data_IF_137005397888
#
_entry.id   IF_137005397888
#
_cell.length_a   1.000
_cell.length_b   1.000
_cell.length_c   1.000
_cell.angle_alpha   90.00
_cell.angle_beta   90.00
_cell.angle_gamma   90.00
#
_symmetry.space_group_name_H-M   'P 1'
#
loop_
_entity.id
_entity.type
_entity.pdbx_description
1 polymer ?
#
# COMPACT_ATOMS: atom_id res chain seq x y z
N UNK A 1 14.65 -9.55 -15.53
CA UNK A 1 14.04 -9.61 -14.30
C UNK A 1 13.58 -8.90 -13.20
N UNK A 2 12.65 -8.37 -13.08
CA UNK A 2 12.48 -6.69 -12.44
C UNK A 2 12.86 -7.00 -11.15
N UNK A 3 14.05 -6.43 -10.61
CA UNK A 3 14.12 -6.93 -8.77
C UNK A 3 13.64 -5.79 -8.08
N UNK A 4 13.58 -6.38 -7.16
CA UNK A 4 12.84 -5.19 -5.79
C UNK A 4 13.21 -4.37 -5.64
N UNK A 5 13.07 -2.93 -5.46
CA UNK A 5 13.41 -1.72 -5.51
C UNK A 5 13.05 -1.52 -3.91
N UNK A 6 14.39 -1.61 -3.70
CA UNK A 6 13.87 -0.75 -2.23
C UNK A 6 14.52 1.24 -1.99
N UNK A 7 13.64 1.49 -1.26
CA UNK A 7 14.25 2.65 -1.09
C UNK A 7 13.67 3.30 0.72
N UNK A 8 14.27 4.03 0.95
CA UNK A 8 14.46 4.53 2.27
C UNK A 8 13.21 6.03 2.35
N UNK A 9 12.14 5.81 3.40
CA UNK A 9 11.36 6.84 3.22
C UNK A 9 11.20 7.27 4.88
N UNK A 10 10.63 8.39 4.59
CA UNK A 10 10.69 9.07 6.15
C UNK A 10 9.27 8.64 6.52
N UNK A 11 9.05 8.09 7.97
CA UNK A 11 7.96 8.18 8.51
C UNK A 11 7.15 9.69 9.01
N UNK A 12 6.45 10.66 8.34
CA UNK A 12 6.03 11.77 9.14
C UNK A 12 4.91 11.61 10.35
N UNK A 13 4.71 12.67 10.49
CA UNK A 13 3.58 12.94 11.44
C UNK A 13 2.39 11.99 11.24
N UNK A 14 1.74 11.57 12.24
CA UNK A 14 0.47 11.29 12.98
C UNK A 14 0.85 9.63 11.76
N UNK A 15 1.79 9.14 12.26
CA UNK A 15 2.14 7.81 11.69
C UNK A 15 2.27 7.37 9.87
N UNK A 16 2.16 8.70 8.86
CA UNK A 16 1.85 8.56 7.64
C UNK A 16 3.90 8.41 6.88
N UNK A 17 3.08 7.65 5.77
CA UNK A 17 4.54 7.73 5.26
C UNK A 17 3.90 7.80 3.90
N UNK A 18 4.88 8.58 3.10
CA UNK A 18 4.71 8.76 1.64
C UNK A 18 5.07 7.64 0.50
N UNK A 19 4.37 6.89 -0.16
CA UNK A 19 4.84 5.63 -1.07
C UNK A 19 5.82 6.34 -1.71
N UNK A 20 6.59 5.80 -2.50
CA UNK A 20 7.11 6.78 -3.44
C UNK A 20 6.32 6.05 -5.02
N UNK A 21 6.64 7.69 -5.78
CA UNK A 21 6.15 7.51 -7.33
C UNK A 21 5.64 5.75 -8.02
N UNK A 22 7.07 5.35 -7.88
CA UNK A 22 7.13 4.73 -8.69
C UNK A 22 6.23 3.19 -8.41
N UNK A 23 6.25 2.85 -6.94
CA UNK A 23 5.29 2.18 -6.36
C UNK A 23 3.57 2.41 -6.53
N UNK A 24 3.28 3.67 -6.60
CA UNK A 24 2.31 4.51 -7.10
C UNK A 24 1.44 3.51 -8.07
N UNK A 25 2.78 3.86 -9.24
CA UNK A 25 2.64 3.47 -10.78
C UNK A 25 2.32 2.09 -11.23
N UNK A 26 2.64 1.29 -10.77
CA UNK A 26 3.59 -0.34 -10.60
C UNK A 26 2.06 -0.80 -9.79
N UNK A 27 1.68 -0.27 -8.56
CA UNK A 27 0.47 -1.07 -7.78
C UNK A 27 -0.74 -0.19 -8.55
N UNK A 28 -1.09 0.66 -9.39
CA UNK A 28 -1.88 1.47 -9.78
C UNK A 28 -2.97 1.98 -8.81
N UNK A 29 -2.43 2.69 -7.65
CA UNK A 29 -3.03 2.78 -6.57
C UNK A 29 -3.44 4.68 -7.01
N UNK A 30 -4.52 5.16 -6.25
CA UNK A 30 -4.98 6.86 -6.41
C UNK A 30 -5.19 6.69 -5.17
N UNK A 31 -5.53 8.52 -4.94
CA UNK A 31 -5.41 9.14 -3.45
C UNK A 31 -6.94 8.27 -3.30
N UNK A 32 -7.30 8.04 -1.85
CA UNK A 32 -8.60 7.39 -2.10
C UNK A 32 -8.91 6.28 -1.91
N UNK A 33 -7.99 5.16 -2.41
CA UNK A 33 -7.88 4.04 -2.76
C UNK A 33 -7.38 3.31 -1.01
N UNK A 34 -8.57 2.05 -0.98
CA UNK A 34 -8.62 1.05 0.39
C UNK A 34 -6.68 0.58 0.03
N UNK A 35 -5.98 0.26 1.16
CA UNK A 35 -4.85 -0.57 1.13
C UNK A 35 -5.48 -1.67 2.30
N UNK A 36 -4.54 -3.03 2.06
CA UNK A 36 -4.39 -4.08 3.00
C UNK A 36 -3.11 -3.43 3.37
N UNK A 37 -2.67 -3.62 4.85
CA UNK A 37 -1.68 -3.42 5.83
C UNK A 37 -1.53 -4.42 6.33
N UNK A 38 -0.06 -5.12 6.03
CA UNK A 38 0.06 -6.52 7.02
C UNK A 38 1.43 -6.63 7.42
N UNK A 39 1.68 -7.22 9.05
CA UNK A 39 2.97 -7.13 9.50
C UNK A 39 3.59 -8.60 8.82
N UNK A 40 4.65 -8.79 8.31
CA UNK A 40 5.55 -10.09 8.00
C UNK A 40 6.59 -10.11 9.12
N UNK A 41 6.38 -11.06 10.12
CA UNK A 41 7.16 -11.55 11.14
C UNK A 41 8.26 -12.01 10.10
N UNK A 42 8.41 -13.07 9.69
CA UNK A 42 9.23 -13.50 8.44
C UNK A 42 10.16 -13.01 7.97
N UNK A 43 9.90 -11.70 7.45
CA UNK A 43 10.57 -10.81 6.95
C UNK A 43 10.98 -9.53 7.22
N UNK A 44 10.09 -9.32 8.92
CA UNK A 44 10.39 -8.08 9.00
C UNK A 44 9.97 -7.18 8.45
N UNK A 45 8.64 -6.57 8.16
CA UNK A 45 8.86 -5.73 6.94
C UNK A 45 7.13 -5.70 7.23
N UNK A 46 6.57 -4.33 6.97
CA UNK A 46 5.19 -4.13 6.36
C UNK A 46 4.62 -4.56 4.73
N UNK A 47 4.25 -5.46 5.00
CA UNK A 47 3.28 -5.37 3.34
C UNK A 47 2.20 -4.65 3.14
N UNK A 48 1.86 -3.56 1.99
CA UNK A 48 0.97 -3.49 1.56
C UNK A 48 0.08 -3.40 0.25
N UNK A 49 -1.10 -3.99 0.49
CA UNK A 49 -1.72 -4.84 -0.90
C UNK A 49 -2.86 -3.93 -1.26
N UNK A 50 -3.03 -3.20 -2.27
CA UNK A 50 -4.02 -2.59 -2.73
C UNK A 50 -5.39 -3.17 -2.94
N UNK A 51 -6.19 -3.07 -2.53
CA UNK A 51 -7.76 -3.97 -2.55
C UNK A 51 -9.01 -3.10 -3.01
N UNK A 52 -9.71 -3.60 -4.23
CA UNK A 52 -10.82 -3.37 -4.64
C UNK A 52 -11.80 -3.72 -3.64
N UNK A 53 -12.46 -2.35 -2.86
CA UNK A 53 -14.09 -2.95 -2.14
C UNK A 53 -14.85 -2.35 -3.24
N UNK A 54 -15.70 -3.49 -3.48
CA UNK A 54 -16.33 -3.30 -4.14
C UNK A 54 -18.28 -3.34 -3.43
N UNK A 55 -18.81 -2.23 -4.04
CA UNK A 55 -19.65 -1.74 -2.77
C UNK A 55 -20.97 -2.62 -2.71
N UNK A 56 -21.09 -3.51 -1.47
CA UNK A 56 -22.20 -4.41 -1.27
C UNK A 56 -23.66 -3.56 -1.48
N UNK A 57 -23.59 -4.24 -3.02
CA UNK A 57 -25.61 -3.45 -2.99
C UNK A 57 -26.37 -3.52 -2.03
N UNK A 58 -26.37 -2.55 -1.18
CA UNK A 58 -27.23 -2.54 -0.08
C UNK A 58 -28.76 -3.04 -0.07
N UNK A 59 -29.30 -3.86 0.09
CA UNK A 59 -30.44 -4.95 0.20
C UNK A 59 -31.15 -4.25 0.82
N UNK A 60 -32.02 -2.61 0.48
CA UNK A 60 -33.22 -1.89 1.14
C UNK A 60 -34.41 -2.98 1.03
#
# INVERSE_FOLDING_TARGET
>A
MQGTQERLVRILEKNRLTIPKEAIDELKISQGDYALIKWSANKNLIEIQPVEIKPKKSTA
#
